data_IF_164096083930
#
_entry.id   IF_164096083930
#
_cell.length_a   1.000
_cell.length_b   1.000
_cell.length_c   1.000
_cell.angle_alpha   90.00
_cell.angle_beta   90.00
_cell.angle_gamma   90.00
#
_symmetry.space_group_name_H-M   'P 1'
#
loop_
_entity.id
_entity.type
_entity.pdbx_description
1 polymer ?
#
# COMPACT_ATOMS: atom_id res chain seq x y z
N UNK A 1 13.38 -12.61 6.42
CA UNK A 1 11.62 -12.37 5.72
C UNK A 1 11.73 -13.22 4.65
N UNK A 2 10.29 -13.68 4.35
CA UNK A 2 10.00 -14.07 2.67
C UNK A 2 10.19 -12.86 1.68
N UNK A 3 10.35 -12.87 0.66
CA UNK A 3 10.42 -12.16 -0.70
C UNK A 3 8.68 -11.66 -0.52
N UNK A 4 7.83 -12.49 0.07
CA UNK A 4 6.29 -12.15 -0.09
C UNK A 4 5.80 -11.12 0.84
N UNK A 5 6.44 -11.14 2.10
CA UNK A 5 6.55 -10.64 3.39
C UNK A 5 6.87 -8.55 3.02
N UNK A 6 8.24 -8.99 2.21
CA UNK A 6 9.03 -7.89 1.23
C UNK A 6 7.58 -6.68 0.74
N UNK A 7 7.19 -7.75 -0.22
CA UNK A 7 6.31 -6.84 -1.34
C UNK A 7 5.02 -6.25 -0.28
N UNK A 8 4.33 -6.95 0.61
CA UNK A 8 3.24 -6.63 1.35
C UNK A 8 4.01 -5.38 2.23
N UNK A 9 5.33 -5.21 2.85
CA UNK A 9 5.87 -4.35 3.68
C UNK A 9 5.84 -3.23 3.21
N UNK A 10 6.60 -3.33 1.98
CA UNK A 10 6.56 -2.09 0.42
C UNK A 10 5.39 -1.53 0.56
N UNK A 11 4.18 -2.34 0.21
CA UNK A 11 2.67 -1.21 -0.17
C UNK A 11 2.54 -0.73 1.32
N UNK A 12 2.67 -1.31 2.74
CA UNK A 12 2.48 -0.13 3.80
C UNK A 12 2.94 0.79 4.12
N UNK A 13 4.64 0.64 4.36
CA UNK A 13 5.38 1.84 4.15
C UNK A 13 4.64 2.89 2.89
N UNK A 14 4.37 2.59 1.57
CA UNK A 14 4.58 3.49 0.80
C UNK A 14 3.03 4.23 1.09
N UNK A 15 1.27 3.49 1.27
CA UNK A 15 0.66 3.67 2.11
C UNK A 15 0.84 4.90 3.00
N UNK A 16 1.78 4.38 3.97
CA UNK A 16 1.86 5.28 4.84
C UNK A 16 2.85 7.00 4.58
N UNK A 17 3.61 6.95 3.74
CA UNK A 17 4.43 7.59 3.29
C UNK A 17 3.06 8.72 2.28
N UNK A 18 2.35 7.96 1.51
CA UNK A 18 1.16 8.91 0.97
C UNK A 18 -0.04 9.42 1.77
N UNK A 19 -0.62 8.98 3.02
CA UNK A 19 -1.06 9.46 3.87
C UNK A 19 -0.40 10.64 4.75
N UNK A 20 0.95 10.18 4.84
CA UNK A 20 1.19 11.63 5.73
C UNK A 20 1.81 12.73 4.77
N UNK A 21 1.93 12.16 3.62
CA UNK A 21 1.99 13.65 2.20
C UNK A 21 0.46 14.08 2.02
N UNK A 22 -0.46 13.34 2.20
CA UNK A 22 -2.16 13.74 2.09
C UNK A 22 -2.14 14.36 3.13
N UNK A 23 -1.88 14.74 4.67
CA UNK A 23 -2.05 15.30 5.14
C UNK A 23 -1.73 16.22 5.84
N UNK A 24 -0.25 16.03 5.37
CA UNK A 24 0.44 17.41 5.48
C UNK A 24 1.24 18.28 4.07
N UNK A 25 0.21 17.73 3.48
CA UNK A 25 0.53 18.55 2.01
C UNK A 25 -0.23 19.28 1.17
N UNK A 26 0.71 20.69 0.89
CA UNK A 26 -0.02 21.85 0.63
C UNK A 26 -0.11 21.23 -1.13
N UNK A 27 -1.87 20.96 -1.15
CA UNK A 27 -2.02 20.76 -2.65
C UNK A 27 -2.35 22.24 -3.34
N UNK A 28 -1.96 22.32 -4.87
CA UNK A 28 -1.98 23.54 -5.20
C UNK A 28 -3.78 22.95 -6.16
N UNK A 29 -3.82 21.76 -6.33
CA UNK A 29 -5.20 21.57 -7.45
C UNK A 29 -5.61 20.22 -6.69
N UNK A 30 -6.91 20.29 -6.39
CA UNK A 30 -8.04 19.34 -6.10
C UNK A 30 -7.38 17.84 -6.83
N UNK A 31 -7.01 18.30 -8.14
CA UNK A 31 -6.81 16.83 -8.89
C UNK A 31 -5.25 16.10 -8.25
N UNK A 32 -4.76 17.04 -7.47
CA UNK A 32 -3.24 16.42 -6.99
C UNK A 32 -3.55 15.61 -5.53
N UNK A 33 -4.88 16.18 -5.03
CA UNK A 33 -4.94 15.21 -3.61
C UNK A 33 -5.85 14.35 -4.22
N UNK A 34 -6.75 14.21 -4.83
CA UNK A 34 -7.61 13.17 -5.58
C UNK A 34 -6.54 11.94 -6.49
N UNK A 35 -6.00 12.16 -7.18
CA UNK A 35 -4.55 11.21 -7.28
C UNK A 35 -3.83 10.69 -6.69
N UNK A 36 -3.62 11.11 -4.98
CA UNK A 36 -3.15 10.52 -3.89
C UNK A 36 -4.12 9.75 -3.00
N UNK A 37 -5.09 10.33 -2.92
CA UNK A 37 -6.25 9.23 -2.31
C UNK A 37 -6.61 8.15 -3.26
N UNK A 38 -6.70 8.08 -4.32
CA UNK A 38 -6.74 7.43 -5.23
C UNK A 38 -5.55 6.03 -5.26
N UNK A 39 -4.59 6.94 -5.47
CA UNK A 39 -3.32 6.07 -4.90
C UNK A 39 -2.73 5.26 -3.60
N UNK A 40 -3.70 5.69 -2.66
CA UNK A 40 -3.53 5.05 -1.38
C UNK A 40 -4.77 4.13 -1.69
N UNK A 41 -5.98 4.55 -1.87
CA UNK A 41 -7.09 2.94 -2.37
C UNK A 41 -6.73 2.06 -3.37
N UNK A 42 -5.88 2.24 -4.63
CA UNK A 42 -5.04 0.98 -5.24
C UNK A 42 -3.98 0.69 -4.55
N UNK A 43 -3.68 1.26 -3.57
CA UNK A 43 -2.54 0.27 -2.37
C UNK A 43 -3.19 -0.82 -1.62
N UNK A 44 -4.49 -0.20 -1.50
CA UNK A 44 -5.15 -1.18 -0.26
C UNK A 44 -5.63 -2.66 -1.28
N UNK A 45 -6.28 -2.37 -2.38
CA UNK A 45 -6.04 -3.07 -2.87
C UNK A 45 -4.90 -4.68 -3.30
N UNK A 46 -4.09 -3.38 -3.64
CA UNK A 46 -2.42 -4.62 -3.79
C UNK A 46 -2.08 -5.34 -2.13
N UNK A 47 -2.73 -4.44 -1.01
CA UNK A 47 -1.83 -5.11 0.06
C UNK A 47 -2.98 -6.10 0.14
N UNK A 48 -4.53 -6.27 0.33
CA UNK A 48 -5.54 -7.62 0.60
C UNK A 48 -4.39 -8.42 -0.49
N UNK A 49 -4.47 -8.39 -1.88
CA UNK A 49 -3.96 -9.05 -3.03
C UNK A 49 -2.58 -10.20 -2.58
N UNK A 50 -1.81 -9.44 -2.39
CA UNK A 50 -0.06 -10.00 -1.18
C UNK A 50 -0.65 -10.43 -0.47
N UNK A 51 -1.28 -10.10 0.51
CA UNK A 51 -1.52 -10.74 2.23
C UNK A 51 -2.51 -11.98 1.54
N UNK A 52 -3.16 -12.25 0.47
CA UNK A 52 -3.40 -13.67 0.53
C UNK A 52 -2.73 -13.94 -0.37
N UNK A 53 -1.74 -13.58 -1.04
CA UNK A 53 -0.51 -14.72 -1.66
C UNK A 53 0.70 -14.94 -1.00
N UNK A 54 0.58 -14.46 0.53
CA UNK A 54 1.75 -14.45 1.73
C UNK A 54 0.51 -15.63 2.22
N UNK A 55 -0.39 -15.47 2.60
CA UNK A 55 -1.13 -16.63 2.91
C UNK A 55 -1.41 -18.00 3.03
N UNK A 56 -1.16 -18.02 1.30
CA UNK A 56 -0.92 -19.18 0.63
C UNK A 56 0.49 -19.86 0.41
N UNK A 57 1.37 -19.10 1.06
CA UNK A 57 2.61 -19.84 1.37
C UNK A 57 2.65 -20.09 3.17
N UNK A 58 1.74 -19.59 3.83
CA UNK A 58 1.67 -20.34 5.35
C UNK A 58 1.02 -21.23 5.42
N UNK A 59 -0.21 -21.14 4.55
CA UNK A 59 -0.71 -22.30 4.49
C UNK A 59 0.12 -23.60 3.58
N UNK A 60 1.17 -23.71 3.39
CA UNK A 60 2.00 -24.62 2.68
C UNK A 60 3.15 -24.68 3.84
N UNK A 61 3.24 -24.41 5.03
CA UNK A 61 4.34 -24.85 5.53
C UNK A 61 5.54 -23.93 5.75
N UNK A 62 5.98 -23.07 4.46
CA UNK A 62 6.96 -21.93 4.32
C UNK A 62 6.54 -20.99 5.47
#
# INVERSE_FOLDING_TARGET
MSKRQEYLDRVRELQTDLKVRLDKGKFTKEVEKFCLEEAITNLGYAEKHLNGYLQVDKFRGN
#
